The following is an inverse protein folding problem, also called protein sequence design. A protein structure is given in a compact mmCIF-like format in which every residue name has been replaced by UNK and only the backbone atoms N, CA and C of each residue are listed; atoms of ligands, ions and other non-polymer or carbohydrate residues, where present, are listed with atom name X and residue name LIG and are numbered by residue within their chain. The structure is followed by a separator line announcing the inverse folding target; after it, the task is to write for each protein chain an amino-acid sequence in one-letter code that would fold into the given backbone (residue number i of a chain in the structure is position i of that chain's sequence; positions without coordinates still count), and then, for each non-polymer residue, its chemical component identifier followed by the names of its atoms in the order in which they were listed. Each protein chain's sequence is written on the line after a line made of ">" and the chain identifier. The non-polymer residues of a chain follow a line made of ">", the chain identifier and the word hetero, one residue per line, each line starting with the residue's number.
data_IF_357002562542
#
_entry.id   IF_357002562542
#
_cell.length_a   1.000
_cell.length_b   1.000
_cell.length_c   1.000
_cell.angle_alpha   90.00
_cell.angle_beta   90.00
_cell.angle_gamma   90.00
#
_symmetry.space_group_name_H-M   'P 1'
#
loop_
_entity.id
_entity.type
_entity.pdbx_description
1 polymer ?
#
# COMPACT_ATOMS: atom_id res chain seq x y z
N UNK A 1 37.77 -41.12 7.48
CA UNK A 1 36.03 -40.99 8.43
C UNK A 1 36.46 -39.54 9.17
N UNK A 2 35.74 -38.23 8.20
CA UNK A 2 36.72 -36.85 8.67
C UNK A 2 35.49 -35.73 8.32
N UNK A 3 34.66 -36.03 7.53
CA UNK A 3 34.04 -34.82 6.67
C UNK A 3 32.27 -34.80 7.58
N UNK A 4 31.84 -35.60 8.53
CA UNK A 4 30.79 -35.74 9.10
C UNK A 4 30.41 -35.00 10.45
N UNK A 5 31.32 -34.09 11.13
CA UNK A 5 31.59 -33.35 12.57
C UNK A 5 31.44 -31.64 12.06
N UNK A 6 31.58 -31.67 11.08
CA UNK A 6 31.84 -29.93 11.25
C UNK A 6 30.24 -29.62 10.84
N UNK A 7 29.61 -29.72 10.21
CA UNK A 7 28.03 -29.80 9.28
C UNK A 7 27.54 -29.38 10.86
N UNK A 8 27.46 -30.22 11.66
CA UNK A 8 26.58 -30.38 12.75
C UNK A 8 26.75 -29.03 14.01
N UNK A 9 28.21 -28.49 14.08
CA UNK A 9 28.21 -27.82 14.68
C UNK A 9 27.79 -26.16 14.59
N UNK A 10 27.96 -26.09 13.04
CA UNK A 10 27.64 -24.58 12.49
C UNK A 10 26.09 -24.60 12.21
N UNK A 11 24.88 -25.85 12.69
CA UNK A 11 23.63 -26.02 12.54
C UNK A 11 23.40 -25.00 14.06
N UNK A 12 24.05 -25.74 15.10
CA UNK A 12 23.81 -25.34 16.40
C UNK A 12 23.82 -23.88 16.83
N UNK A 13 25.05 -23.28 16.30
CA UNK A 13 25.30 -22.02 16.43
C UNK A 13 24.38 -20.58 15.63
N UNK A 14 23.93 -20.97 14.68
CA UNK A 14 22.94 -19.96 14.37
C UNK A 14 21.54 -20.38 15.22
N UNK A 15 20.98 -21.75 15.68
CA UNK A 15 20.35 -21.74 16.61
C UNK A 15 20.46 -21.27 17.47
N UNK A 16 21.60 -20.79 18.23
CA UNK A 16 21.87 -20.23 19.50
C UNK A 16 22.14 -18.73 19.30
N UNK A 17 22.58 -17.86 18.06
CA UNK A 17 22.23 -16.67 17.73
C UNK A 17 20.51 -16.34 17.57
N UNK A 18 19.77 -16.72 17.24
CA UNK A 18 18.14 -16.94 17.79
C UNK A 18 17.52 -16.70 18.26
N UNK A 19 18.34 -17.69 19.43
CA UNK A 19 17.51 -17.76 21.25
C UNK A 19 18.55 -16.36 21.62
N UNK A 20 19.29 -16.00 21.32
CA UNK A 20 19.88 -15.29 22.03
C UNK A 20 19.35 -13.72 22.06
N UNK A 21 18.57 -13.84 20.87
CA UNK A 21 18.60 -12.47 19.95
C UNK A 21 16.72 -12.49 20.75
N UNK A 22 16.13 -13.48 20.84
CA UNK A 22 14.86 -13.20 21.24
C UNK A 22 14.25 -13.08 22.71
N UNK A 23 14.89 -12.76 23.30
CA UNK A 23 14.86 -12.69 24.78
C UNK A 23 14.41 -11.35 25.37
N UNK A 24 14.39 -10.26 24.44
CA UNK A 24 14.41 -8.97 25.36
C UNK A 24 13.64 -8.16 23.93
N UNK A 25 12.57 -8.45 22.96
CA UNK A 25 11.86 -7.84 22.43
C UNK A 25 10.05 -8.20 22.73
N UNK A 26 9.39 -7.78 22.03
CA UNK A 26 8.25 -8.58 21.64
C UNK A 26 7.92 -9.63 20.89
N UNK A 27 7.02 -10.32 21.05
CA UNK A 27 7.25 -12.01 19.98
C UNK A 27 7.21 -10.90 18.40
N UNK A 28 7.39 -11.53 17.43
CA UNK A 28 6.81 -10.90 16.59
C UNK A 28 5.47 -11.59 16.12
N UNK A 29 4.87 -10.89 15.33
CA UNK A 29 3.73 -10.90 14.98
C UNK A 29 3.67 -12.10 13.51
N UNK A 30 3.08 -13.05 13.48
CA UNK A 30 2.77 -13.22 12.19
C UNK A 30 2.46 -12.05 11.19
N UNK A 31 2.26 -11.27 11.61
CA UNK A 31 2.07 -10.26 10.15
C UNK A 31 3.90 -9.74 10.34
N UNK A 32 4.47 -9.36 11.33
CA UNK A 32 6.10 -8.95 11.39
C UNK A 32 6.59 -9.65 10.94
N UNK A 33 6.82 -10.96 11.05
CA UNK A 33 7.60 -11.96 10.22
C UNK A 33 7.81 -11.30 8.72
N UNK A 34 6.21 -11.83 8.47
CA UNK A 34 6.09 -10.98 7.02
C UNK A 34 6.51 -10.09 6.09
N UNK A 35 6.58 -8.95 6.80
CA UNK A 35 7.49 -7.83 6.34
C UNK A 35 8.43 -7.83 7.21
N UNK A 36 9.51 -8.40 7.80
CA UNK A 36 10.81 -8.77 7.85
C UNK A 36 11.15 -9.25 6.86
N UNK A 37 10.22 -10.47 5.78
CA UNK A 37 11.04 -11.00 4.58
C UNK A 37 11.08 -10.07 3.80
N UNK A 38 9.43 -9.44 3.75
CA UNK A 38 9.32 -8.28 2.59
C UNK A 38 10.46 -7.43 2.59
N UNK A 39 10.53 -6.74 3.64
CA UNK A 39 11.83 -6.04 3.85
C UNK A 39 13.13 -6.18 3.25
N UNK A 40 13.68 -7.36 3.69
CA UNK A 40 14.62 -8.22 2.64
C UNK A 40 14.45 -8.48 1.11
N UNK A 41 13.56 -8.29 0.59
CA UNK A 41 13.37 -8.79 -0.88
C UNK A 41 13.15 -7.59 -1.34
N UNK A 42 12.52 -6.48 -0.72
CA UNK A 42 12.19 -5.07 -1.56
C UNK A 42 14.02 -4.69 -1.14
N UNK A 43 14.55 -4.28 -0.05
CA UNK A 43 15.97 -4.26 -0.15
C UNK A 43 16.93 -4.49 -1.05
N UNK A 44 16.43 -5.99 -1.35
CA UNK A 44 17.31 -6.82 -2.46
C UNK A 44 17.15 -6.20 -3.82
N UNK A 45 15.93 -5.81 -3.90
CA UNK A 45 15.53 -5.13 -5.15
C UNK A 45 15.93 -4.11 -5.41
N UNK A 46 15.52 -2.80 -4.64
CA UNK A 46 16.70 -1.41 -4.49
C UNK A 46 17.88 -2.01 -4.53
N UNK A 47 18.53 -2.66 -3.95
CA UNK A 47 20.45 -2.61 -3.67
C UNK A 47 20.43 -2.95 -5.49
N UNK A 48 19.88 -4.24 -6.10
CA UNK A 48 19.97 -4.77 -7.82
C UNK A 48 19.39 -3.18 -7.99
N UNK A 49 18.23 -2.79 -8.28
CA UNK A 49 18.07 -1.63 -8.96
C UNK A 49 18.98 -0.33 -9.19
N UNK A 50 19.69 0.18 -7.87
CA UNK A 50 20.35 1.25 -7.74
C UNK A 50 21.72 0.69 -8.53
N UNK A 51 22.32 -0.68 -8.26
CA UNK A 51 23.87 -1.11 -8.85
C UNK A 51 23.74 -1.26 -10.26
N UNK A 52 22.56 -1.10 -10.48
CA UNK A 52 22.62 -0.95 -12.69
C UNK A 52 22.35 0.67 -13.25
N UNK A 53 22.08 1.34 -11.82
CA UNK A 53 22.06 2.91 -12.34
C UNK A 53 23.23 3.34 -11.94
N UNK A 54 24.10 2.98 -10.99
CA UNK A 54 25.62 3.33 -10.78
C UNK A 54 26.60 3.06 -12.03
N UNK A 55 26.67 4.04 -13.11
CA UNK A 55 27.97 4.06 -13.49
C UNK A 55 29.19 4.47 -13.37
N UNK A 56 29.78 3.57 -12.16
CA UNK A 56 30.72 3.69 -11.28
C UNK A 56 31.98 2.44 -11.83
N UNK A 57 33.04 2.61 -11.99
CA UNK A 57 34.21 1.15 -12.18
C UNK A 57 34.43 0.88 -11.25
N UNK A 58 34.09 1.20 -9.61
CA UNK A 58 34.88 1.02 -8.36
C UNK A 58 33.69 -0.15 -7.71
N UNK A 59 34.00 -1.13 -8.28
CA UNK A 59 32.69 -1.99 -7.23
C UNK A 59 32.95 -2.40 -5.91
N UNK A 60 34.05 -1.26 -5.25
CA UNK A 60 33.98 -1.09 -3.87
C UNK A 60 32.58 -0.05 -3.47
N UNK A 61 32.50 0.50 -4.24
CA UNK A 61 30.99 1.84 -4.18
C UNK A 61 30.07 1.33 -4.32
N UNK A 62 29.81 0.12 -5.41
CA UNK A 62 28.60 -0.63 -5.68
C UNK A 62 28.46 -1.55 -4.69
N UNK A 63 29.20 -2.16 -4.15
CA UNK A 63 28.92 -3.06 -3.07
C UNK A 63 28.57 -2.01 -1.67
N UNK A 64 29.02 -1.17 -1.27
CA UNK A 64 29.28 -0.60 -0.20
C UNK A 64 27.37 0.37 -0.15
N UNK A 65 27.17 0.76 -1.38
CA UNK A 65 25.66 1.48 -1.51
C UNK A 65 24.64 0.32 -1.58
N UNK A 66 24.98 -1.06 -2.24
CA UNK A 66 24.35 -2.16 -1.74
C UNK A 66 23.65 -2.99 -0.10
N UNK A 67 25.10 -2.88 1.10
CA UNK A 67 25.16 -2.97 1.87
C UNK A 67 24.33 -1.81 2.56
N UNK A 68 24.32 -0.80 2.57
CA UNK A 68 23.61 0.78 2.83
C UNK A 68 21.98 0.33 2.61
N UNK A 69 21.35 0.09 1.42
CA UNK A 69 20.46 -0.19 1.40
C UNK A 69 20.09 -1.54 2.07
N UNK A 70 20.74 -2.39 2.43
CA UNK A 70 20.61 -3.70 3.35
C UNK A 70 20.40 -3.24 5.03
N UNK A 71 21.10 -2.47 5.12
CA UNK A 71 21.15 -1.90 6.51
C UNK A 71 19.70 -0.99 6.92
N UNK A 72 19.38 -0.66 5.64
CA UNK A 72 18.47 0.63 6.18
C UNK A 72 19.29 2.02 6.33
N UNK A 73 20.13 1.85 5.91
CA UNK A 73 21.29 3.23 6.17
C UNK A 73 21.10 4.22 5.60
N UNK A 74 20.73 3.91 3.98
CA UNK A 74 20.20 4.87 2.90
C UNK A 74 19.03 6.20 3.47
N UNK A 75 18.68 7.01 2.66
CA UNK A 75 18.04 7.73 2.66
C UNK A 75 16.89 7.56 0.58
N UNK A 76 16.02 6.66 0.84
CA UNK A 76 14.89 6.21 -0.17
C UNK A 76 14.65 7.63 -0.74
N UNK A 77 14.74 9.23 -0.48
CA UNK A 77 13.68 10.48 -0.77
C UNK A 77 15.06 10.97 -1.67
N UNK A 78 16.18 10.49 -2.04
CA UNK A 78 17.57 10.82 -2.60
C UNK A 78 17.35 10.23 -4.26
N UNK A 79 16.93 8.88 -3.89
CA UNK A 79 17.41 7.83 -4.85
C UNK A 79 16.59 8.02 -6.45
N UNK A 80 15.25 8.88 -6.47
CA UNK A 80 14.35 8.71 -7.55
C UNK A 80 13.90 10.30 -7.36
N UNK A 81 13.71 10.97 -8.57
CA UNK A 81 12.81 11.96 -8.82
C UNK A 81 11.66 11.41 -9.80
N UNK A 82 10.30 11.54 -8.67
CA UNK A 82 9.45 10.40 -9.18
C UNK A 82 8.70 11.07 -9.87
N UNK A 83 8.60 12.15 -10.25
CA UNK A 83 7.60 13.31 -10.90
C UNK A 83 8.19 13.12 -12.24
N UNK A 84 9.75 13.08 -12.46
CA UNK A 84 10.88 13.14 -13.95
C UNK A 84 10.53 11.91 -14.01
N UNK A 85 10.67 10.55 -13.49
CA UNK A 85 10.49 9.06 -14.41
C UNK A 85 9.28 8.85 -14.57
N UNK A 86 8.66 9.71 -14.04
CA UNK A 86 7.19 9.29 -14.68
C UNK A 86 6.42 10.28 -15.89
N UNK A 87 7.12 11.07 -16.34
CA UNK A 87 7.66 11.93 -17.85
C UNK A 87 8.15 11.20 -18.26
N UNK A 88 9.54 10.93 -18.06
CA UNK A 88 10.62 10.16 -19.24
C UNK A 88 9.41 8.84 -19.52
N UNK A 89 8.64 7.60 -18.90
CA UNK A 89 8.21 6.83 -18.99
C UNK A 89 7.15 7.17 -19.89
N UNK A 90 6.73 8.53 -20.82
CA UNK A 90 5.80 9.11 -21.38
C UNK A 90 4.28 8.66 -21.07
N UNK A 91 4.69 8.44 -19.64
CA UNK A 91 2.88 8.26 -19.19
C UNK A 91 2.77 9.97 -18.85
N UNK A 92 2.17 10.12 -19.41
CA UNK A 92 1.65 11.72 -18.99
C UNK A 92 0.49 11.66 -17.71
N UNK A 93 0.65 12.65 -16.82
CA UNK A 93 0.07 12.69 -15.69
C UNK A 93 -1.71 12.72 -15.95
N UNK A 94 -2.07 12.31 -17.28
CA UNK A 94 -3.50 12.18 -17.97
C UNK A 94 -4.45 11.21 -17.39
N UNK A 95 -3.62 9.59 -16.75
CA UNK A 95 -4.34 8.41 -16.16
C UNK A 95 -4.28 9.18 -14.44
N UNK A 96 -5.57 9.60 -14.31
CA UNK A 96 -5.71 9.85 -12.62
C UNK A 96 -6.92 8.40 -12.11
N UNK A 97 -6.79 8.30 -11.16
CA UNK A 97 -7.87 6.71 -10.96
C UNK A 97 -8.27 7.57 -9.32
N UNK A 98 -9.70 7.61 -9.62
CA UNK A 98 -10.53 8.10 -8.22
C UNK A 98 -10.04 6.64 -7.40
N UNK A 99 -10.48 6.75 -6.01
CA UNK A 99 -10.53 5.75 -4.90
C UNK A 99 -11.63 4.54 -5.76
N UNK A 100 -12.81 4.97 -6.05
CA UNK A 100 -13.70 4.11 -6.59
C UNK A 100 -13.68 3.61 -8.13
N UNK A 101 -12.73 3.93 -8.84
CA UNK A 101 -12.47 3.64 -10.24
C UNK A 101 -11.35 2.54 -9.62
N UNK A 102 -10.36 3.36 -8.86
CA UNK A 102 -9.10 1.99 -8.24
C UNK A 102 -9.66 0.91 -8.14
N UNK A 103 -10.94 0.54 -7.17
CA UNK A 103 -11.34 -0.07 -5.96
C UNK A 103 -11.98 -0.99 -7.11
N UNK A 104 -12.40 -0.49 -8.54
CA UNK A 104 -12.93 -1.91 -9.51
C UNK A 104 -12.23 -2.80 -10.06
N UNK A 105 -10.46 -2.51 -9.77
CA UNK A 105 -9.59 -3.31 -10.03
C UNK A 105 -9.40 -4.53 -8.68
N UNK A 106 -9.93 -4.77 -7.70
CA UNK A 106 -9.57 -5.71 -6.72
C UNK A 106 -9.08 -6.82 -7.19
N UNK A 107 -10.08 -7.85 -7.42
CA UNK A 107 -10.35 -9.34 -7.69
C UNK A 107 -9.13 -9.24 -8.69
N UNK A 108 -8.35 -8.58 -9.26
CA UNK A 108 -7.43 -9.52 -10.20
C UNK A 108 -7.85 -9.89 -11.14
N UNK A 109 -9.41 -10.42 -11.26
CA UNK A 109 -10.03 -11.80 -12.08
C UNK A 109 -10.40 -11.23 -13.08
N UNK A 110 -11.27 -11.93 -14.18
CA UNK A 110 -11.41 -11.73 -15.58
C UNK A 110 -10.37 -11.37 -16.59
N UNK A 111 -8.96 -11.39 -16.20
CA UNK A 111 -8.00 -10.81 -16.95
C UNK A 111 -7.84 -9.13 -16.62
N UNK A 112 -8.31 -8.54 -15.40
CA UNK A 112 -8.01 -6.90 -14.94
C UNK A 112 -6.85 -7.17 -14.40
N UNK A 113 -5.87 -5.89 -14.48
CA UNK A 113 -4.53 -5.89 -13.70
C UNK A 113 -4.78 -5.68 -12.56
N UNK A 114 -3.88 -6.35 -11.81
CA UNK A 114 -3.37 -5.97 -10.47
C UNK A 114 -3.01 -4.74 -10.13
N UNK A 115 -3.81 -3.81 -9.47
CA UNK A 115 -3.42 -2.45 -9.16
C UNK A 115 -3.11 -2.01 -7.58
N UNK A 116 -1.86 -1.38 -7.28
CA UNK A 116 -2.09 -1.26 -5.86
C UNK A 116 -1.34 0.54 -5.61
N UNK A 117 -2.00 1.29 -5.01
CA UNK A 117 -1.67 2.92 -4.65
C UNK A 117 -0.59 2.94 -3.04
N UNK A 118 0.24 3.60 -3.57
CA UNK A 118 1.12 4.08 -2.49
C UNK A 118 1.68 5.49 -2.62
N UNK A 119 1.65 6.42 -1.84
CA UNK A 119 1.39 7.79 -1.75
C UNK A 119 1.07 8.14 -2.58
N UNK A 120 -0.19 7.87 -3.07
CA UNK A 120 -1.08 8.54 -4.40
C UNK A 120 -0.93 8.05 -5.63
N UNK A 121 0.54 6.97 -5.35
CA UNK A 121 1.32 6.50 -7.05
C UNK A 121 0.66 4.94 -7.26
N UNK A 122 -0.03 4.46 -8.40
CA UNK A 122 -0.44 3.73 -8.66
C UNK A 122 0.49 2.75 -9.47
N UNK A 123 0.76 1.78 -9.09
CA UNK A 123 1.22 0.63 -9.57
C UNK A 123 0.63 -0.35 -10.07
N UNK A 124 0.75 -0.82 -11.43
CA UNK A 124 0.82 -2.68 -11.74
C UNK A 124 1.40 -3.93 -11.37
N UNK A 125 0.69 -4.63 -10.33
CA UNK A 125 1.74 -5.30 -9.08
C UNK A 125 1.01 -6.92 -10.20
N UNK A 126 0.52 -7.32 -11.56
CA UNK A 126 -0.05 -7.93 -11.63
C UNK A 126 1.33 -9.15 -12.15
N UNK A 127 2.73 -8.51 -12.03
CA UNK A 127 3.74 -9.45 -12.51
C UNK A 127 3.97 -10.86 -10.56
N UNK A 128 3.13 -9.94 -9.84
CA UNK A 128 3.24 -10.34 -8.54
C UNK A 128 1.68 -10.79 -7.91
N UNK A 129 1.36 -11.98 -8.69
CA UNK A 129 0.13 -12.36 -8.70
C UNK A 129 0.72 -13.41 -7.32
N UNK A 130 1.29 -14.09 -7.20
CA UNK A 130 1.93 -15.30 -5.93
C UNK A 130 1.69 -14.14 -4.91
N UNK A 131 2.13 -12.79 -4.81
CA UNK A 131 1.92 -11.99 -3.56
C UNK A 131 0.34 -11.22 -3.38
N UNK A 132 -0.09 -10.66 -4.23
CA UNK A 132 -1.66 -9.68 -4.18
C UNK A 132 -2.59 -10.45 -4.75
N UNK A 133 -2.59 -11.37 -6.01
CA UNK A 133 -3.42 -12.53 -6.43
C UNK A 133 -4.78 -12.45 -5.42
N UNK A 134 -6.04 -12.97 -6.17
CA UNK A 134 -7.15 -13.46 -5.37
C UNK A 134 -6.11 -14.36 -4.36
N UNK A 135 -7.19 -14.81 -3.20
CA UNK A 135 -6.41 -15.30 -1.62
C UNK A 135 -5.47 -15.70 -1.22
N UNK A 136 -4.45 -14.71 -2.08
CA UNK A 136 -2.92 -14.42 -1.42
C UNK A 136 -3.14 -13.13 -0.41
N UNK A 137 -1.90 -13.53 0.78
CA UNK A 137 -1.44 -12.96 1.77
C UNK A 137 -1.66 -11.27 1.65
N UNK A 138 -1.63 -10.72 0.54
CA UNK A 138 -1.26 -9.25 0.52
C UNK A 138 -2.28 -8.78 -0.40
N UNK A 139 -3.20 -10.02 -0.96
CA UNK A 139 -4.54 -9.42 -1.61
C UNK A 139 -5.10 -8.08 -1.00
N UNK A 140 -4.95 -8.31 0.13
CA UNK A 140 -5.74 -6.87 1.11
C UNK A 140 -5.36 -5.19 0.08
N UNK A 141 -4.03 -5.10 -0.28
CA UNK A 141 -3.84 -4.16 -0.59
C UNK A 141 -4.06 -3.87 -2.44
N UNK A 142 -4.48 -4.70 -3.24
CA UNK A 142 -5.10 -4.47 -4.35
C UNK A 142 -6.20 -3.24 -4.11
N UNK A 143 -5.88 -2.93 -5.51
CA UNK A 143 -7.14 -1.75 -5.48
C UNK A 143 -7.24 -0.94 -3.79
N UNK A 144 -6.27 -0.79 -3.68
CA UNK A 144 -6.35 0.57 -2.52
C UNK A 144 -5.14 1.22 -2.24
N UNK A 145 -5.08 2.46 -1.92
CA UNK A 145 -4.18 3.28 -0.72
C UNK A 145 -3.54 2.05 0.40
N UNK A 146 -2.76 1.30 0.22
CA UNK A 146 -1.93 0.80 1.54
C UNK A 146 -0.83 1.83 2.04
N UNK A 147 -0.84 2.78 1.68
CA UNK A 147 0.58 4.17 2.09
C UNK A 147 0.54 3.72 3.62
N UNK A 148 -0.32 3.52 4.38
CA UNK A 148 -0.18 3.34 5.68
C UNK A 148 0.33 2.25 6.50
N UNK A 149 -0.18 1.04 5.65
CA UNK A 149 -0.20 -0.27 5.66
C UNK A 149 1.85 -0.25 5.50
N UNK A 150 2.09 0.44 4.40
CA UNK A 150 3.26 0.16 3.95
C UNK A 150 4.54 0.82 5.10
N UNK A 151 3.75 2.19 5.45
CA UNK A 151 4.58 2.80 6.18
C UNK A 151 4.83 2.13 7.87
N UNK A 152 3.71 1.81 8.29
CA UNK A 152 3.79 0.78 9.65
C UNK A 152 3.68 -0.49 9.78
N UNK A 153 3.65 -1.52 8.48
CA UNK A 153 2.91 -2.94 8.29
C UNK A 153 1.90 -3.44 8.73
N UNK A 154 1.27 -2.30 9.06
CA UNK A 154 -0.02 -3.06 9.79
C UNK A 154 -1.13 -3.79 8.52
N UNK A 155 -1.45 -5.16 8.36
CA UNK A 155 -2.70 -5.72 7.48
C UNK A 155 -4.01 -5.43 7.43
N UNK A 156 -4.33 -4.55 8.85
CA UNK A 156 -5.61 -4.86 9.09
C UNK A 156 -6.46 -3.92 8.11
N UNK A 157 -7.72 -3.71 7.92
CA UNK A 157 -8.36 -2.84 7.17
C UNK A 157 -8.26 -1.29 7.67
N UNK A 158 -8.61 -0.52 8.84
CA UNK A 158 -8.11 0.21 9.26
C UNK A 158 -6.99 0.84 8.75
N UNK A 159 -5.97 0.18 8.48
CA UNK A 159 -4.41 0.41 8.01
C UNK A 159 -4.50 1.01 6.45
N UNK A 160 -5.45 0.03 5.70
CA UNK A 160 -5.34 0.43 4.19
C UNK A 160 -6.29 1.70 3.90
N UNK A 161 -5.35 2.72 3.80
CA UNK A 161 -5.86 3.80 3.86
C UNK A 161 -4.43 4.84 3.58
N UNK A 162 -4.66 5.93 2.37
CA UNK A 162 -3.55 6.99 1.83
C UNK A 162 -2.95 7.73 3.05
N UNK A 163 -3.64 8.00 4.47
CA UNK A 163 -3.37 8.66 5.28
C UNK A 163 -1.93 8.66 6.11
N UNK A 164 -0.85 9.23 5.99
CA UNK A 164 0.35 9.37 6.72
C UNK A 164 0.50 9.83 8.30
N UNK A 165 -0.99 10.70 8.44
CA UNK A 165 -0.87 11.35 9.55
C UNK A 165 -1.25 10.65 11.12
N UNK A 166 0.46 11.05 11.84
CA UNK A 166 0.21 10.20 12.93
C UNK A 166 1.49 9.22 13.08
N UNK A 167 2.13 9.14 11.69
CA UNK A 167 3.00 8.59 11.49
C UNK A 167 4.14 9.39 12.19
N UNK A 168 4.99 8.32 12.39
CA UNK A 168 6.86 9.27 12.99
C UNK A 168 7.76 9.11 11.51
N UNK A 169 8.48 10.15 11.34
CA UNK A 169 9.41 10.13 10.44
C UNK A 169 9.80 8.98 9.58
N UNK A 170 10.36 8.28 11.20
CA UNK A 170 11.35 6.36 10.51
C UNK A 170 9.76 5.57 9.96
N UNK A 171 8.77 5.44 10.11
CA UNK A 171 7.51 4.93 9.47
C UNK A 171 7.53 5.47 8.11
N UNK A 172 7.42 7.11 8.06
CA UNK A 172 7.12 8.06 6.36
C UNK A 172 8.38 7.36 5.44
N UNK A 173 9.45 6.93 6.08
CA UNK A 173 10.60 6.58 5.60
C UNK A 173 10.86 5.28 5.12
N UNK A 174 10.47 4.56 5.86
CA UNK A 174 10.25 3.05 5.59
C UNK A 174 9.03 2.89 4.69
N UNK A 175 7.80 3.57 4.07
CA UNK A 175 7.19 3.44 3.72
C UNK A 175 7.53 4.44 1.85
N UNK A 176 8.60 5.29 1.87
CA UNK A 176 9.54 5.44 1.13
C UNK A 176 10.12 4.64 0.60
N UNK A 177 10.89 3.66 1.26
CA UNK A 177 11.75 2.25 0.49
C UNK A 177 10.19 1.86 -0.40
N UNK A 178 9.42 1.50 -0.06
CA UNK A 178 8.39 0.73 -0.80
C UNK A 178 8.27 1.42 -1.81
N UNK A 179 7.95 2.84 -1.78
CA UNK A 179 7.49 3.52 -2.70
C UNK A 179 8.81 3.60 -3.87
N UNK A 180 9.93 3.75 -3.15
CA UNK A 180 11.60 3.19 -4.45
C UNK A 180 11.50 1.92 -4.88
N UNK A 181 10.84 0.85 -3.98
CA UNK A 181 10.94 -0.86 -4.45
C UNK A 181 10.29 -0.92 -5.94
N UNK A 182 9.21 0.03 -5.42
CA UNK A 182 7.45 -0.13 -6.69
C UNK A 182 8.10 0.66 -8.25
N UNK A 183 8.99 1.64 -7.78
CA UNK A 183 9.38 2.19 -8.46
C UNK A 183 10.32 2.34 -9.69
N UNK A 184 11.11 1.38 -8.88
CA UNK A 184 12.71 1.07 -9.58
C UNK A 184 12.43 -1.33 -10.02
N UNK A 185 11.19 -1.08 -9.66
CA UNK A 185 11.15 -2.57 -9.77
C UNK A 185 11.01 -3.03 -11.64
N UNK A 186 11.42 -4.22 -12.00
CA UNK A 186 11.86 -4.50 -13.19
C UNK A 186 10.28 -5.09 -14.24
N UNK A 187 9.48 -5.23 -13.44
CA UNK A 187 8.21 -5.43 -13.95
C UNK A 187 7.21 -5.55 -13.08
N UNK A 188 7.05 -4.28 -12.14
CA UNK A 188 5.74 -3.09 -11.73
C UNK A 188 5.76 -1.40 -12.39
N UNK A 189 5.07 -1.63 -13.48
CA UNK A 189 4.56 -0.64 -13.96
C UNK A 189 3.92 0.50 -13.24
N UNK A 190 4.55 1.89 -13.80
CA UNK A 190 3.70 2.99 -13.44
C UNK A 190 2.36 3.01 -14.16
N UNK A 191 1.86 3.00 -13.31
CA UNK A 191 -0.11 2.69 -13.53
C UNK A 191 -0.79 4.00 -14.02
N UNK A 192 -0.86 5.00 -12.70
CA UNK A 192 -1.10 6.10 -12.60
C UNK A 192 -0.94 7.48 -11.22
N UNK A 193 -1.99 8.09 -11.33
CA UNK A 193 -1.75 8.56 -9.87
C UNK A 193 -3.21 9.01 -9.17
N UNK A 194 -3.52 8.74 -7.80
CA UNK A 194 -4.40 8.76 -7.51
C UNK A 194 -5.22 9.66 -7.59
N UNK A 195 -6.48 10.15 -7.47
CA UNK A 195 -6.90 11.87 -7.11
C UNK A 195 -7.11 11.98 -6.23
N UNK A 196 -6.33 13.26 -5.44
CA UNK A 196 -6.66 13.77 -4.18
C UNK A 196 -8.03 14.21 -4.16
N UNK A 197 -8.14 13.44 -2.80
CA UNK A 197 -9.84 13.78 -2.38
C UNK A 197 -10.04 14.90 -2.44
N UNK A 198 -11.22 15.75 -3.02
CA UNK A 198 -11.10 17.16 -3.23
C UNK A 198 -12.06 17.57 -1.39
N UNK A 199 -11.61 18.00 -1.14
CA UNK A 199 -11.98 18.70 0.17
C UNK A 199 -13.78 18.64 0.16
N UNK A 200 -14.05 17.57 0.71
CA UNK A 200 -15.40 17.67 1.29
C UNK A 200 -15.61 18.87 1.16
N UNK A 201 -16.90 20.09 0.93
CA UNK A 201 -17.49 21.11 0.94
C UNK A 201 -18.41 20.91 1.69
N UNK A 202 -18.54 21.19 3.02
CA UNK A 202 -20.06 20.99 3.73
C UNK A 202 -20.69 21.83 3.87
N UNK A 203 -20.51 23.20 2.99
CA UNK A 203 -21.27 24.21 2.28
C UNK A 203 -22.51 23.48 1.23
N UNK A 204 -21.32 23.01 0.37
CA UNK A 204 -21.92 22.19 -0.98
C UNK A 204 -23.13 20.89 -0.52
N UNK A 205 -22.64 20.29 0.63
CA UNK A 205 -23.06 18.92 0.68
C UNK A 205 -24.65 19.12 1.95
N UNK A 206 -25.08 20.23 2.23
CA UNK A 206 -25.44 21.27 3.20
C UNK A 206 -26.51 21.52 1.98
N UNK A 207 -26.29 22.26 0.96
CA UNK A 207 -27.31 23.16 -0.04
C UNK A 207 -27.79 21.79 -1.07
N UNK A 208 -26.99 20.62 -1.16
CA UNK A 208 -27.64 19.44 -2.04
C UNK A 208 -28.58 18.64 -0.86
N UNK A 209 -28.53 18.41 0.68
CA UNK A 209 -29.24 18.31 1.58
C UNK A 209 -30.55 18.79 1.47
N UNK A 210 -30.47 20.48 1.80
CA UNK A 210 -31.94 20.90 1.55
C UNK A 210 -32.26 21.16 0.40
N UNK A 211 -31.58 21.25 -0.99
CA UNK A 211 -32.59 20.79 -2.18
C UNK A 211 -33.43 19.73 -2.58
N UNK A 212 -32.64 18.93 -1.97
CA UNK A 212 -33.59 17.02 -1.47
C UNK A 212 -34.33 17.07 -0.71
N UNK A 213 -34.52 17.80 0.21
CA UNK A 213 -35.51 18.00 1.08
C UNK A 213 -36.43 18.72 0.86
N UNK A 214 -36.27 20.00 -0.29
CA UNK A 214 -37.15 21.10 -0.87
C UNK A 214 -38.35 20.31 -2.07
N UNK A 215 -37.23 19.45 -2.98
CA UNK A 215 -37.54 18.72 -3.54
C UNK A 215 -38.85 16.92 -3.75
N UNK A 216 -38.54 17.02 -2.25
CA UNK A 216 -38.95 15.92 -1.66
C UNK A 216 -40.89 15.58 -0.58
N UNK A 217 -41.68 15.02 -1.96
CA UNK A 217 -43.33 15.02 -1.32
C UNK A 217 -43.60 16.06 -0.51
N UNK A 218 -45.45 16.53 -1.28
CA UNK A 218 -45.84 17.41 -0.50
C UNK A 218 -46.19 17.21 0.96
N UNK A 219 -46.26 17.69 2.07
CA UNK A 219 -46.30 17.66 3.44
C UNK A 219 -47.69 17.18 3.82
N UNK A 220 -48.43 16.18 4.03
CA UNK A 220 -49.78 15.83 3.82
C UNK A 220 -50.54 17.08 4.95
N UNK A 221 -51.33 17.73 4.60
CA UNK A 221 -51.83 18.75 5.86
C UNK A 221 -52.46 17.81 7.04
N UNK A 222 -52.51 17.57 8.78
CA UNK A 222 -52.79 17.48 9.71
C UNK A 222 -54.21 16.31 9.35
N UNK A 223 -54.87 17.04 8.57
CA UNK A 223 -56.24 16.39 8.61
C UNK A 223 -56.38 15.51 7.45
N UNK A 224 -55.35 15.70 6.60
CA UNK A 224 -55.67 14.32 5.44
C UNK A 224 -54.90 12.89 5.91
N UNK A 225 -54.35 13.37 6.93
CA UNK A 225 -53.78 12.20 8.14
C UNK A 225 -54.48 11.80 8.81
N UNK A 226 -55.07 13.06 9.74
CA UNK A 226 -56.28 12.43 10.51
C UNK A 226 -57.52 11.44 9.47
N UNK A 227 -57.74 11.97 8.38
CA UNK A 227 -58.81 11.26 7.38
C UNK A 227 -58.11 9.29 7.11
N UNK A 228 -57.04 9.44 6.73
CA UNK A 228 -56.48 8.41 6.46
C UNK A 228 -56.55 7.59 7.75
N UNK A 229 -56.05 7.97 8.68
CA UNK A 229 -56.32 7.19 10.01
C UNK A 229 -57.96 6.71 10.38
N UNK A 230 -58.38 7.66 10.64
CA UNK A 230 -60.33 6.79 10.19
C UNK A 230 -60.54 6.23 9.21
N UNK A 231 -59.96 5.95 8.16
CA UNK A 231 -60.70 5.33 6.94
C UNK A 231 -59.53 3.82 7.15
N UNK A 232 -58.68 3.99 7.55
CA UNK A 232 -58.24 2.49 8.13
C UNK A 232 -58.14 1.85 9.80
N UNK A 233 -59.12 2.42 10.43
CA UNK A 233 -59.86 2.16 11.45
C UNK A 233 -61.40 1.53 10.97
N UNK A 234 -62.13 2.50 9.81
CA UNK A 234 -63.50 1.82 9.53
C UNK A 234 -62.97 0.44 8.54
N UNK A 235 -62.05 -0.22 8.36
CA UNK A 235 -61.69 -0.99 7.49
C UNK A 235 -61.04 -2.32 8.34
N UNK A 236 -61.34 -2.08 9.57
CA UNK A 236 -60.54 -3.47 10.80
C UNK A 236 -61.99 -3.53 11.19
#
# INVERSE_FOLDING_TARGET
>A
MGASRITLAMAATLGAVALLLGLMGPRPTPDGVNLFFMRFFRNLGRAKARARRMDSPNALAVASASIEVMFGLDDPATAVDYDAEAEAAGMDSAYSFSEEELAEFGDGQAGRPLLLAIFGRIYDVSAGEAFYGYDKKYHAFAAKDATRAFCTGCLRPECLIASTKGLTEAEVKEGRRWLEFFQLHDKYAFAGKLEAEKPVDMDDLVARALEAERGGAPRLAPEDLQRAREEQQKAS
#
